data_IF_589657923785
#
_entry.id   IF_589657923785
#
_cell.length_a   1.000
_cell.length_b   1.000
_cell.length_c   1.000
_cell.angle_alpha   90.00
_cell.angle_beta   90.00
_cell.angle_gamma   90.00
#
_symmetry.space_group_name_H-M   'P 1'
#
loop_
_entity.id
_entity.type
_entity.pdbx_description
1 polymer ?
#
# COMPACT_ATOMS: atom_id res chain seq x y z
N UNK A 1 -8.83 -0.52 12.84
CA UNK A 1 -8.80 0.45 11.12
C UNK A 1 -9.28 -0.21 10.02
N UNK A 2 -10.22 0.31 9.35
CA UNK A 2 -11.11 -0.30 8.47
C UNK A 2 -10.88 0.41 7.26
N UNK A 3 -10.18 -0.86 6.44
CA UNK A 3 -10.36 0.26 4.38
C UNK A 3 -11.41 -0.34 3.70
N UNK A 4 -12.16 0.37 3.18
CA UNK A 4 -13.16 0.19 2.30
C UNK A 4 -13.42 0.99 1.35
N UNK A 5 -13.11 0.32 -0.15
CA UNK A 5 -13.65 1.08 -1.14
C UNK A 5 -12.72 2.97 -1.10
N UNK A 6 -11.16 2.42 -1.05
CA UNK A 6 -10.20 3.52 -0.82
C UNK A 6 -10.63 5.05 0.43
N UNK A 7 -11.85 4.07 1.22
CA UNK A 7 -12.16 5.05 2.33
C UNK A 7 -11.28 4.59 3.78
N UNK A 8 -10.77 5.11 4.33
CA UNK A 8 -9.90 4.37 5.41
C UNK A 8 -10.69 5.34 7.04
N UNK A 9 -11.23 4.72 7.70
CA UNK A 9 -11.93 4.59 8.78
C UNK A 9 -11.54 3.51 10.19
N UNK A 10 -11.94 4.22 11.29
CA UNK A 10 -11.60 3.83 12.68
C UNK A 10 -12.21 3.58 13.09
N UNK A 11 -12.34 2.46 14.34
CA UNK A 11 -13.41 2.06 15.28
C UNK A 11 -13.11 2.77 16.83
N UNK A 12 -14.10 3.28 17.02
CA UNK A 12 -13.79 4.11 18.59
C UNK A 12 -15.22 4.09 18.97
N UNK A 13 -15.09 2.62 19.82
CA UNK A 13 -15.81 2.29 20.59
C UNK A 13 -16.73 1.47 19.72
N UNK A 14 -18.14 1.66 20.04
CA UNK A 14 -19.36 1.47 19.21
C UNK A 14 -19.72 2.41 18.07
N UNK A 15 -18.71 2.96 17.58
CA UNK A 15 -18.40 3.96 16.44
C UNK A 15 -17.75 3.50 15.47
N UNK A 16 -18.00 3.44 14.51
CA UNK A 16 -16.92 3.59 13.20
C UNK A 16 -16.54 5.16 12.62
N UNK A 17 -15.84 5.99 12.76
CA UNK A 17 -15.51 7.32 11.89
C UNK A 17 -14.47 7.19 11.06
N UNK A 18 -14.66 7.79 10.00
CA UNK A 18 -14.54 8.35 8.67
C UNK A 18 -13.07 8.88 9.20
N UNK A 19 -11.82 8.63 8.60
CA UNK A 19 -10.27 9.14 8.93
C UNK A 19 -10.12 9.99 7.59
N UNK A 20 -10.12 9.53 6.59
CA UNK A 20 -9.71 9.77 5.14
C UNK A 20 -10.67 8.99 3.85
N UNK A 21 -11.31 10.29 3.41
CA UNK A 21 -12.43 9.82 2.66
C UNK A 21 -11.94 9.28 1.28
N UNK A 22 -10.49 9.13 0.96
CA UNK A 22 -9.60 8.54 -0.26
C UNK A 22 -8.33 8.49 -0.28
N UNK A 23 -7.89 7.42 0.54
CA UNK A 23 -6.32 7.08 0.81
C UNK A 23 -5.61 7.30 -0.58
N UNK A 24 -5.84 6.54 -1.40
CA UNK A 24 -5.10 6.54 -2.79
C UNK A 24 -5.86 7.21 -3.73
N UNK A 25 -5.33 7.90 -4.57
CA UNK A 25 -5.75 8.89 -5.78
C UNK A 25 -6.17 8.45 -6.93
N UNK A 26 -5.64 7.12 -7.12
CA UNK A 26 -6.17 6.27 -8.13
C UNK A 26 -5.44 6.62 -9.89
N UNK A 27 -4.83 5.87 -10.85
CA UNK A 27 -4.31 6.42 -11.76
C UNK A 27 -5.17 6.69 -12.62
N UNK A 28 -5.16 8.17 -13.03
CA UNK A 28 -5.75 8.71 -14.40
C UNK A 28 -5.51 8.13 -16.19
N UNK A 29 -4.65 7.39 -15.85
CA UNK A 29 -3.82 7.11 -16.93
C UNK A 29 -5.01 5.70 -17.43
N UNK A 30 -4.51 5.35 -18.56
CA UNK A 30 -5.77 4.56 -18.88
C UNK A 30 -4.82 3.15 -18.85
N UNK A 31 -5.49 2.81 -17.91
CA UNK A 31 -5.25 1.38 -17.32
C UNK A 31 -5.50 0.79 -18.72
N UNK A 32 -4.42 -0.07 -19.32
CA UNK A 32 -4.55 -1.28 -20.52
C UNK A 32 -5.41 -1.97 -20.26
N UNK A 33 -5.81 -2.79 -21.66
CA UNK A 33 -7.18 -3.38 -21.78
C UNK A 33 -7.45 -4.62 -21.00
N UNK A 34 -6.16 -4.81 -20.17
CA UNK A 34 -6.01 -6.11 -18.96
C UNK A 34 -5.83 -5.47 -17.35
N UNK A 35 -5.62 -4.29 -16.94
CA UNK A 35 -5.71 -3.66 -15.74
C UNK A 35 -6.77 -4.36 -14.68
N UNK A 36 -7.28 -4.82 -14.02
CA UNK A 36 -8.42 -5.20 -13.43
C UNK A 36 -8.89 -3.88 -12.72
N UNK A 37 -9.58 -3.61 -13.01
CA UNK A 37 -10.30 -2.41 -11.58
C UNK A 37 -10.09 -2.42 -10.19
N UNK A 38 -9.25 -3.35 -9.54
CA UNK A 38 -8.67 -3.41 -9.01
C UNK A 38 -7.40 -2.61 -7.68
N UNK A 39 -6.75 -2.31 -8.97
CA UNK A 39 -5.53 -1.58 -8.28
C UNK A 39 -5.67 -0.07 -8.27
N UNK A 40 -6.51 0.65 -8.70
CA UNK A 40 -6.92 2.08 -8.71
C UNK A 40 -7.62 2.01 -7.27
N UNK A 41 -7.47 0.87 -6.20
CA UNK A 41 -7.91 0.99 -4.41
C UNK A 41 -6.90 0.88 -3.81
N UNK A 42 -6.66 1.47 -2.85
CA UNK A 42 -5.57 0.88 -1.75
C UNK A 42 -6.14 -0.21 -1.15
N UNK A 43 -5.08 -1.37 -1.12
CA UNK A 43 -5.55 -2.84 -1.32
C UNK A 43 -5.29 -3.36 0.32
N UNK A 44 -4.58 -2.96 1.09
CA UNK A 44 -4.15 -3.54 2.70
C UNK A 44 -3.99 -2.22 3.33
N UNK A 45 -4.54 -2.64 4.50
CA UNK A 45 -4.30 -1.65 6.06
C UNK A 45 -3.76 -2.48 7.04
N UNK A 46 -2.50 -1.93 7.72
CA UNK A 46 -1.78 -2.91 9.05
C UNK A 46 -1.08 -1.63 9.93
N UNK A 47 -1.36 -2.20 11.33
CA UNK A 47 -1.26 -1.10 12.42
C UNK A 47 0.03 -0.88 12.14
N UNK A 48 0.72 0.42 12.71
CA UNK A 48 2.16 0.57 12.80
C UNK A 48 2.52 0.81 14.74
N UNK A 49 4.05 0.32 14.98
CA UNK A 49 3.88 0.54 16.53
C UNK A 49 3.76 1.95 16.95
N UNK A 50 3.90 3.13 15.80
CA UNK A 50 3.32 4.64 16.31
C UNK A 50 1.86 4.71 16.67
N UNK A 51 1.38 3.55 16.39
CA UNK A 51 -0.62 3.96 16.36
C UNK A 51 -1.05 5.08 15.40
N UNK A 52 0.20 4.63 13.98
CA UNK A 52 -0.61 4.96 12.81
C UNK A 52 -1.11 3.75 11.99
N UNK A 53 -1.21 4.03 10.60
CA UNK A 53 -1.55 2.11 9.93
C UNK A 53 0.05 2.80 8.84
N UNK A 54 0.04 1.68 8.15
CA UNK A 54 0.57 1.85 6.82
C UNK A 54 -0.96 1.25 5.88
N UNK A 55 -1.12 2.08 4.96
CA UNK A 55 -1.72 1.56 3.31
C UNK A 55 -0.70 1.17 2.06
N UNK A 56 -1.23 0.13 1.40
CA UNK A 56 -0.70 0.14 0.37
C UNK A 56 -1.75 0.42 -1.09
N UNK A 57 -1.07 1.55 -1.76
CA UNK A 57 -1.79 1.95 -3.03
C UNK A 57 -1.30 1.88 -3.89
N UNK A 58 -1.47 0.32 -4.51
CA UNK A 58 -1.17 -0.22 -5.73
C UNK A 58 -1.20 0.60 -7.22
N UNK A 59 -2.19 1.56 -7.63
CA UNK A 59 -2.75 2.36 -8.36
C UNK A 59 -1.72 3.40 -8.18
N UNK A 60 -1.45 3.84 -6.93
CA UNK A 60 -0.57 5.16 -6.88
C UNK A 60 1.14 4.90 -6.56
N UNK A 61 1.22 3.52 -7.21
CA UNK A 61 2.72 2.92 -6.73
C UNK A 61 3.37 3.62 -5.63
N UNK A 62 2.76 3.10 -4.35
CA UNK A 62 3.29 3.62 -3.20
C UNK A 62 2.49 3.25 -1.99
N UNK A 63 3.21 3.09 -0.77
CA UNK A 63 3.11 2.68 0.43
C UNK A 63 3.48 4.19 1.35
N UNK A 64 1.86 4.41 1.80
CA UNK A 64 1.85 5.60 3.15
C UNK A 64 1.37 5.26 4.45
N UNK A 65 2.19 5.82 5.59
CA UNK A 65 1.68 5.94 6.49
C UNK A 65 0.47 7.09 7.00
N UNK A 66 -0.87 6.88 7.63
CA UNK A 66 -1.88 7.51 7.54
C UNK A 66 -1.85 7.38 9.27
N UNK A 67 -2.41 8.57 10.14
CA UNK A 67 -2.19 8.76 11.03
C UNK A 67 -3.72 9.60 11.60
N UNK A 68 -4.04 9.41 12.81
CA UNK A 68 -5.59 9.48 13.39
C UNK A 68 -6.17 10.76 13.11
N UNK A 69 -5.64 11.49 12.25
CA UNK A 69 -6.31 13.32 11.66
C UNK A 69 -6.24 12.76 10.38
N UNK A 70 -5.51 11.62 9.57
CA UNK A 70 -5.92 11.40 8.32
C UNK A 70 -4.45 12.23 7.53
N UNK A 71 -3.36 12.54 8.09
CA UNK A 71 -2.28 13.31 7.93
C UNK A 71 -1.76 11.77 7.12
N UNK A 72 -1.30 12.36 5.99
CA UNK A 72 -0.96 11.21 4.99
C UNK A 72 0.75 11.83 5.00
N UNK A 73 2.11 10.44 5.07
CA UNK A 73 3.21 10.73 5.17
C UNK A 73 3.57 9.18 3.60
N UNK A 74 4.41 10.09 2.50
CA UNK A 74 4.74 8.76 1.49
C UNK A 74 6.09 7.72 2.42
N UNK A 75 5.70 6.29 2.64
CA UNK A 75 6.86 5.28 3.19
C UNK A 75 7.94 4.97 2.00
N UNK A 76 6.83 4.44 0.94
CA UNK A 76 7.93 3.95 -0.05
C UNK A 76 7.08 4.79 -1.65
N UNK A 77 8.01 4.92 -1.92
CA UNK A 77 7.23 5.15 -3.72
C UNK A 77 8.13 3.79 -4.81
N UNK A 78 7.65 2.74 -5.14
CA UNK A 78 7.66 2.13 -6.13
C UNK A 78 7.82 2.79 -7.36
N UNK A 79 9.12 1.81 -8.25
CA UNK A 79 9.51 2.32 -9.37
C UNK A 79 8.22 1.07 -10.33
N UNK A 80 8.41 1.14 -11.52
CA UNK A 80 7.32 0.90 -12.38
C UNK A 80 8.19 -0.26 -13.12
N UNK A 81 7.66 -1.59 -12.93
CA UNK A 81 7.22 -1.81 -12.48
C UNK A 81 6.02 -2.48 -11.59
N UNK A 82 6.49 -2.33 -10.65
CA UNK A 82 6.03 -2.82 -8.84
C UNK A 82 4.80 -1.87 -9.05
N UNK A 83 4.25 -2.93 -8.09
CA UNK A 83 3.04 -1.80 -7.31
C UNK A 83 2.89 -2.83 -5.72
N UNK A 84 2.90 -1.35 -4.82
CA UNK A 84 2.37 -2.81 -3.39
C UNK A 84 0.51 -3.24 -3.19
N UNK A 85 1.39 -4.15 -2.67
CA UNK A 85 -0.19 -4.94 -2.63
C UNK A 85 0.13 -4.94 -1.08
N UNK A 86 0.83 -5.09 -0.05
CA UNK A 86 0.56 -5.27 1.37
C UNK A 86 2.17 -4.44 1.91
N UNK A 87 1.58 -4.18 3.10
CA UNK A 87 3.12 -3.55 3.73
C UNK A 87 2.64 -3.70 5.63
N UNK A 88 3.51 -4.00 6.14
CA UNK A 88 3.62 -4.48 7.91
C UNK A 88 5.14 -3.71 8.18
N UNK A 89 5.02 -3.48 9.77
CA UNK A 89 5.74 -2.74 9.98
C UNK A 89 5.94 -4.20 10.86
N UNK A 90 7.20 -4.38 11.28
CA UNK A 90 7.98 -5.66 11.82
C UNK A 90 8.58 -4.72 13.63
N UNK A 91 8.52 -5.80 14.40
CA UNK A 91 9.11 -5.25 15.82
C UNK A 91 10.20 -4.64 15.71
N UNK A 92 10.82 -4.61 15.18
CA UNK A 92 12.30 -3.87 14.89
C UNK A 92 12.02 -2.49 14.13
N UNK A 93 10.53 -2.44 13.64
CA UNK A 93 10.57 -1.05 13.17
C UNK A 93 10.81 -0.90 11.41
N UNK A 94 11.57 -2.02 10.95
CA UNK A 94 11.40 -2.22 9.33
C UNK A 94 10.23 -2.26 8.92
N UNK A 95 10.44 -2.26 7.79
CA UNK A 95 8.47 -2.20 7.01
C UNK A 95 9.15 -3.20 5.91
N UNK A 96 7.91 -4.18 5.77
CA UNK A 96 8.25 -5.02 5.20
C UNK A 96 7.10 -4.68 4.20
N UNK A 97 7.31 -4.68 2.45
CA UNK A 97 6.53 -4.61 1.50
C UNK A 97 6.42 -5.60 0.40
N UNK A 98 4.81 -6.57 0.20
CA UNK A 98 4.92 -7.21 -0.65
C UNK A 98 4.73 -6.09 -2.81
N UNK A 99 5.28 -6.82 -2.86
CA UNK A 99 4.76 -5.94 -4.43
C UNK A 99 4.69 -6.89 -5.51
N UNK A 100 3.74 -7.10 -6.26
CA UNK A 100 3.74 -7.37 -7.72
C UNK A 100 4.20 -6.80 -9.08
N UNK A 101 4.59 -6.70 -9.55
CA UNK A 101 5.13 -6.42 -10.72
C UNK A 101 4.02 -6.74 -11.89
N UNK A 102 3.72 -5.49 -12.93
CA UNK A 102 2.50 -5.44 -13.60
C UNK A 102 3.09 -5.60 -14.73
N UNK A 103 2.93 -6.75 -15.78
CA UNK A 103 3.48 -6.80 -17.14
C UNK A 103 2.27 -7.00 -18.10
N UNK A 104 2.42 -5.63 -19.52
CA UNK A 104 1.53 -6.15 -19.92
C UNK A 104 0.78 -7.23 -20.84
N UNK A 105 1.70 -8.31 -21.04
CA UNK A 105 1.65 -9.31 -21.77
C UNK A 105 0.53 -10.36 -20.74
N UNK A 106 1.03 -10.36 -19.63
CA UNK A 106 0.43 -11.52 -18.85
C UNK A 106 -0.63 -10.72 -17.94
N UNK A 107 -0.67 -9.49 -16.92
CA UNK A 107 -1.53 -8.90 -16.15
C UNK A 107 -0.95 -8.95 -14.65
N UNK A 108 0.03 -10.06 -15.16
CA UNK A 108 0.71 -10.36 -13.49
C UNK A 108 1.65 -11.10 -13.45
N UNK A 109 2.73 -10.12 -13.24
CA UNK A 109 4.23 -10.29 -13.23
C UNK A 109 4.91 -10.80 -11.99
N UNK A 110 6.30 -11.34 -11.94
CA UNK A 110 7.01 -11.46 -10.70
C UNK A 110 6.85 -10.54 -8.98
N UNK A 111 6.25 -11.57 -7.80
CA UNK A 111 6.39 -11.07 -6.59
C UNK A 111 7.63 -10.87 -6.21
N UNK A 112 7.85 -9.34 -5.61
CA UNK A 112 8.73 -9.36 -4.36
C UNK A 112 8.37 -9.07 -3.04
N UNK A 113 9.04 -9.01 -2.24
CA UNK A 113 9.27 -8.29 -0.97
C UNK A 113 10.72 -7.65 -0.73
N UNK A 114 9.87 -6.33 -0.44
CA UNK A 114 11.18 -5.26 0.31
C UNK A 114 11.34 -5.29 1.85
N UNK A 115 12.55 -5.01 2.59
CA UNK A 115 12.74 -4.64 3.31
C UNK A 115 13.12 -3.21 3.43
N UNK A 116 12.25 -2.15 3.84
CA UNK A 116 12.66 -0.86 4.23
C UNK A 116 12.91 -0.15 5.98
N UNK A 117 14.34 0.28 5.77
CA UNK A 117 14.87 0.41 7.19
C UNK A 117 15.92 1.49 7.08
N UNK A 118 16.40 1.88 8.68
CA UNK A 118 17.44 3.22 8.36
C UNK A 118 18.88 2.48 7.46
N UNK A 119 18.90 1.16 7.65
CA UNK A 119 19.56 0.79 5.88
C UNK A 119 19.52 0.89 4.37
N UNK A 120 18.54 1.59 4.42
CA UNK A 120 17.79 1.65 3.26
C UNK A 120 16.71 0.80 2.58
N UNK A 121 16.85 0.43 1.36
CA UNK A 121 15.70 -0.35 1.02
C UNK A 121 16.36 -2.04 0.31
N UNK A 122 16.38 -3.11 0.50
CA UNK A 122 16.66 -4.37 0.06
C UNK A 122 15.37 -5.54 -0.35
N UNK A 123 15.80 -6.02 -1.08
CA UNK A 123 14.96 -7.06 -1.48
C UNK A 123 15.40 -8.29 -0.90
N UNK A 124 14.34 -8.80 -0.17
CA UNK A 124 14.40 -10.17 0.11
C UNK A 124 14.14 -11.53 -0.01
N UNK A 125 13.16 -11.37 -1.11
CA UNK A 125 12.87 -12.76 -2.24
C UNK A 125 11.84 -11.73 -3.53
N UNK A 126 12.27 -12.57 -4.65
CA UNK A 126 11.54 -12.23 -6.02
C UNK A 126 11.42 -13.45 -6.36
N UNK A 127 9.79 -13.56 -7.08
CA UNK A 127 9.66 -14.97 -7.79
C UNK A 127 10.30 -14.85 -9.23
N UNK A 128 10.50 -15.92 -10.15
CA UNK A 128 11.25 -15.75 -11.33
C UNK A 128 9.63 -14.92 -12.20
#
# INVERSE_FOLDING_TARGET
WILDANTLRRREGDRIVTILDRVSKGTDAPLGPASPLTWSRASSVAPASDGRVLVACPGDRRVVRVDRLGRVATVLEAEAPWAPASALETGEGAVLVLEHAWTPESGQGPTRVRRLDDGGITVLVRTP
#
